data_IF_763862330718
#
_entry.id   IF_763862330718
#
_cell.length_a   1.000
_cell.length_b   1.000
_cell.length_c   1.000
_cell.angle_alpha   90.00
_cell.angle_beta   90.00
_cell.angle_gamma   90.00
#
_symmetry.space_group_name_H-M   'P 1'
#
loop_
_entity.id
_entity.type
_entity.pdbx_description
1 polymer ?
#
# COMPACT_ATOMS: atom_id res chain seq x y z
N UNK A 1 -3.43 -5.53 11.09
CA UNK A 1 -2.52 -3.96 10.04
C UNK A 1 -3.68 -3.39 9.39
N UNK A 2 -4.78 -2.08 9.80
CA UNK A 2 -5.34 -1.72 8.66
C UNK A 2 -5.34 -1.20 7.23
N UNK A 3 -3.80 -0.26 7.54
CA UNK A 3 -3.40 0.59 6.29
C UNK A 3 -2.19 0.85 6.55
N UNK A 4 -1.47 0.62 4.92
CA UNK A 4 0.12 1.19 5.00
C UNK A 4 0.11 2.41 4.14
N UNK A 5 1.15 2.79 4.41
CA UNK A 5 1.34 4.71 4.15
C UNK A 5 2.42 4.68 3.44
N UNK A 6 2.83 5.06 2.27
CA UNK A 6 3.82 4.58 1.18
C UNK A 6 4.26 6.20 1.06
N UNK A 7 5.08 7.14 0.69
CA UNK A 7 5.79 8.05 -0.04
C UNK A 7 7.46 7.60 -0.79
N UNK A 8 6.79 8.40 -1.59
CA UNK A 8 8.34 8.04 -2.71
C UNK A 8 8.51 9.27 -2.80
N UNK A 9 10.05 10.02 -1.86
CA UNK A 9 10.97 11.04 -2.13
C UNK A 9 11.35 10.81 -3.48
N UNK A 10 12.03 12.31 -4.16
CA UNK A 10 12.23 12.73 -5.28
C UNK A 10 13.78 12.74 -4.92
N UNK A 11 14.48 12.11 -5.64
CA UNK A 11 16.21 11.84 -5.42
C UNK A 11 16.88 12.60 -6.55
N UNK A 12 17.01 12.24 -7.40
CA UNK A 12 16.82 13.21 -9.15
C UNK A 12 16.39 13.64 -10.03
N UNK A 13 15.86 11.98 -10.46
CA UNK A 13 14.95 11.85 -11.92
C UNK A 13 13.96 11.44 -11.37
N UNK A 14 12.97 11.58 -12.68
CA UNK A 14 11.77 11.38 -12.83
C UNK A 14 11.31 9.64 -12.91
N UNK A 15 11.58 8.96 -11.92
CA UNK A 15 11.68 7.49 -11.29
C UNK A 15 10.67 6.88 -11.05
N UNK A 16 9.46 7.12 -12.20
CA UNK A 16 8.54 6.64 -12.10
C UNK A 16 8.13 4.74 -11.28
N UNK A 17 7.24 4.37 -10.27
CA UNK A 17 7.74 3.28 -9.89
C UNK A 17 6.23 2.77 -10.35
N UNK A 18 6.58 1.79 -10.90
CA UNK A 18 4.71 0.79 -11.04
C UNK A 18 4.96 -0.11 -9.62
N UNK A 19 3.55 0.27 -8.68
CA UNK A 19 3.73 -0.40 -7.68
C UNK A 19 3.12 -1.92 -7.87
N UNK A 20 2.91 -3.05 -7.83
CA UNK A 20 2.17 -3.99 -7.75
C UNK A 20 1.36 -4.07 -6.57
N UNK A 21 1.86 -4.82 -5.19
CA UNK A 21 1.84 -4.80 -3.90
C UNK A 21 2.72 -4.66 -2.85
N UNK A 22 2.03 -4.84 -1.93
CA UNK A 22 3.49 -4.37 -0.62
C UNK A 22 2.41 -5.71 0.39
N UNK A 23 3.31 -6.54 0.53
CA UNK A 23 3.87 -7.57 1.68
C UNK A 23 4.31 -6.91 3.06
N UNK A 24 3.16 -7.39 3.93
CA UNK A 24 3.92 -6.50 5.50
C UNK A 24 3.86 -8.58 6.31
N UNK A 25 5.48 -8.64 6.41
CA UNK A 25 4.87 -9.68 7.92
C UNK A 25 5.23 -8.89 9.40
N UNK A 26 4.66 -9.43 10.15
CA UNK A 26 4.70 -8.90 11.71
C UNK A 26 5.73 -10.25 12.26
N UNK A 27 6.70 -9.87 13.17
CA UNK A 27 7.31 -9.94 13.94
C UNK A 27 6.57 -11.33 14.82
N UNK A 28 5.51 -11.24 14.66
CA UNK A 28 4.60 -12.09 15.27
C UNK A 28 4.58 -13.46 14.48
N UNK A 29 4.68 -13.44 13.08
CA UNK A 29 4.75 -14.01 11.89
C UNK A 29 3.04 -13.86 10.83
N UNK A 30 2.59 -13.22 11.46
CA UNK A 30 0.96 -12.58 10.40
C UNK A 30 1.58 -12.20 9.19
N UNK A 31 0.93 -12.25 8.32
CA UNK A 31 1.43 -11.61 7.11
C UNK A 31 -0.08 -10.89 6.14
N UNK A 32 0.13 -9.49 5.79
CA UNK A 32 -0.90 -9.13 5.34
C UNK A 32 -0.58 -8.43 3.35
N UNK A 33 -1.15 -8.48 3.02
CA UNK A 33 -1.22 -7.84 1.85
C UNK A 33 -2.28 -6.54 1.25
N UNK A 34 -1.26 -5.96 0.55
CA UNK A 34 -1.97 -4.29 0.33
C UNK A 34 -1.75 -4.18 -1.28
N UNK A 35 -2.92 -4.57 -1.84
CA UNK A 35 -2.81 -4.85 -2.92
C UNK A 35 -2.92 -2.94 -3.77
N UNK A 36 -1.51 -2.57 -4.52
CA UNK A 36 -1.63 -1.24 -4.89
C UNK A 36 -1.75 -1.23 -6.47
N UNK A 37 -1.07 -1.56 -7.65
CA UNK A 37 -1.77 -1.79 -9.32
C UNK A 37 -1.58 -0.60 -9.37
N UNK A 38 -0.81 0.45 -9.27
CA UNK A 38 -0.71 1.78 -9.67
C UNK A 38 0.70 2.47 -10.03
N UNK A 39 0.91 3.64 -10.56
CA UNK A 39 2.38 4.41 -11.03
C UNK A 39 2.35 4.72 -9.67
N UNK A 40 3.41 5.03 -8.95
CA UNK A 40 3.75 6.45 -8.05
C UNK A 40 5.41 7.20 -8.59
N UNK A 41 4.71 8.39 -8.57
CA UNK A 41 5.65 9.13 -9.28
C UNK A 41 5.81 10.48 -8.19
N UNK A 42 5.28 11.24 -7.81
CA UNK A 42 5.95 12.27 -6.97
C UNK A 42 4.43 12.61 -6.21
N UNK A 43 3.41 11.35 -6.11
CA UNK A 43 2.75 11.51 -4.65
C UNK A 43 3.19 11.68 -3.75
N UNK A 44 2.45 12.64 -2.96
CA UNK A 44 3.14 13.07 -1.34
C UNK A 44 2.92 11.98 -0.79
N UNK A 45 1.54 11.07 -0.07
CA UNK A 45 1.13 9.84 0.06
C UNK A 45 0.59 9.20 -0.51
N UNK A 46 0.31 7.96 -0.20
CA UNK A 46 -0.36 7.09 -0.51
C UNK A 46 -0.98 6.29 0.40
N UNK A 47 -2.24 6.01 0.53
CA UNK A 47 -2.56 4.95 1.77
C UNK A 47 -3.52 3.49 0.96
N UNK A 48 -2.72 2.52 1.29
CA UNK A 48 -3.44 1.37 0.78
C UNK A 48 -4.58 0.28 2.11
N UNK A 49 -5.17 -0.21 1.90
CA UNK A 49 -5.90 -0.90 2.64
C UNK A 49 -5.50 -2.22 2.55
N UNK A 50 -5.73 -3.25 3.48
CA UNK A 50 -5.22 -4.67 3.71
C UNK A 50 -6.18 -5.17 2.08
N UNK A 51 -5.56 -6.13 1.27
CA UNK A 51 -6.63 -6.61 0.40
C UNK A 51 -8.12 -7.79 0.79
N UNK A 52 -7.60 -7.84 2.12
CA UNK A 52 -9.27 -8.50 2.25
C UNK A 52 -10.53 -7.51 2.30
N UNK A 53 -11.15 -7.56 0.44
CA UNK A 53 -12.05 -6.69 0.39
C UNK A 53 -13.18 -6.89 1.46
N UNK A 54 -13.29 -5.18 2.07
CA UNK A 54 -14.24 -5.21 3.01
C UNK A 54 -15.79 -5.13 2.25
N UNK A 55 -16.65 -6.00 1.96
CA UNK A 55 -17.87 -5.40 1.98
C UNK A 55 -19.21 -4.58 2.34
N UNK A 56 -20.24 -4.03 2.28
CA UNK A 56 -20.92 -3.35 2.81
C UNK A 56 -22.30 -3.71 3.62
N UNK A 57 -22.04 -4.79 4.23
CA UNK A 57 -22.79 -5.01 5.48
C UNK A 57 -22.17 -5.40 7.11
N UNK A 58 -20.89 -5.39 7.22
CA UNK A 58 -20.16 -5.87 7.85
C UNK A 58 -19.69 -4.62 8.80
N UNK A 59 -20.31 -3.42 8.64
CA UNK A 59 -20.21 -1.81 9.76
C UNK A 59 -21.93 -2.02 10.24
N UNK A 60 -21.18 -2.21 11.64
CA UNK A 60 -22.30 -1.65 13.03
C UNK A 60 -22.27 -0.54 12.80
#
# INVERSE_FOLDING_TARGET
ILLVKLKKEKLLFNDRWYCTCIHVTTSSGDSFEFPCYRWIANEKEMVLREGKGESYPDYP
#
